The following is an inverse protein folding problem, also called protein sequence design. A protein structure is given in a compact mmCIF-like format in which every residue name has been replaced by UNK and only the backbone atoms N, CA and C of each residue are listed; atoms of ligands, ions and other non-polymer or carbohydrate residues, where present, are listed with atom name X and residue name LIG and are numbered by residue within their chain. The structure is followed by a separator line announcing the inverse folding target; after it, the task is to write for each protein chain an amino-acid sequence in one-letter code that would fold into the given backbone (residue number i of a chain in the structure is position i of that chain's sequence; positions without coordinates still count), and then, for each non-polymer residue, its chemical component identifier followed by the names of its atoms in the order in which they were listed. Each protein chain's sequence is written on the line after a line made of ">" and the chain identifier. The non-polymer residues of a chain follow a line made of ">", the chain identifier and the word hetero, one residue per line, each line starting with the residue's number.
data_IF_327844424963
#
_entry.id   IF_327844424963
#
_cell.length_a   1.000
_cell.length_b   1.000
_cell.length_c   1.000
_cell.angle_alpha   90.00
_cell.angle_beta   90.00
_cell.angle_gamma   90.00
#
_symmetry.space_group_name_H-M   'P 1'
#
loop_
_entity.id
_entity.type
_entity.pdbx_description
1 polymer ?
#
# COMPACT_ATOMS: atom_id res chain seq x y z
N UNK A 1 6.05 -5.43 -28.66
CA UNK A 1 5.27 -5.45 -27.18
C UNK A 1 5.04 -3.82 -27.00
N UNK A 2 3.21 -3.38 -26.44
CA UNK A 2 3.51 -2.25 -26.25
C UNK A 2 3.65 -2.13 -25.12
N UNK A 3 4.54 -1.01 -24.63
CA UNK A 3 5.53 -0.65 -23.49
C UNK A 3 4.73 -0.90 -22.43
N UNK A 4 3.28 -0.55 -22.19
CA UNK A 4 2.18 -0.72 -20.75
C UNK A 4 1.81 -1.61 -20.89
N UNK A 5 1.57 -2.94 -21.69
CA UNK A 5 1.51 -3.93 -21.37
C UNK A 5 2.39 -4.40 -20.36
N UNK A 6 3.37 -4.47 -20.89
CA UNK A 6 5.03 -4.82 -20.09
C UNK A 6 4.83 -4.52 -18.71
N UNK A 7 4.36 -3.16 -18.96
CA UNK A 7 4.33 -2.44 -17.59
C UNK A 7 3.92 -2.82 -16.48
N UNK A 8 2.29 -2.79 -16.69
CA UNK A 8 1.31 -3.37 -16.03
C UNK A 8 1.24 -5.33 -15.74
N UNK A 9 1.86 -5.90 -16.25
CA UNK A 9 2.64 -7.28 -16.07
C UNK A 9 3.83 -7.04 -14.77
N UNK A 10 4.55 -6.15 -15.09
CA UNK A 10 5.72 -5.97 -13.93
C UNK A 10 4.64 -5.42 -12.71
N UNK A 11 4.02 -4.42 -12.78
CA UNK A 11 3.44 -4.29 -11.43
C UNK A 11 2.62 -5.49 -10.96
N UNK A 12 1.77 -6.12 -11.75
CA UNK A 12 1.08 -7.36 -11.31
C UNK A 12 1.71 -8.21 -10.48
N UNK A 13 2.72 -8.54 -11.01
CA UNK A 13 3.98 -9.53 -10.31
C UNK A 13 4.58 -9.21 -9.37
N UNK A 14 5.10 -7.10 -9.20
CA UNK A 14 6.01 -6.56 -8.49
C UNK A 14 4.87 -6.61 -7.02
N UNK A 15 3.65 -6.58 -7.03
CA UNK A 15 2.77 -6.27 -6.43
C UNK A 15 2.35 -7.69 -5.60
N UNK A 16 2.33 -8.40 -6.75
CA UNK A 16 2.07 -10.44 -5.71
C UNK A 16 3.16 -10.49 -4.40
N UNK A 17 4.17 -10.59 -5.43
CA UNK A 17 5.84 -10.56 -4.15
C UNK A 17 5.74 -9.65 -3.10
N UNK A 18 5.02 -8.71 -3.40
CA UNK A 18 5.23 -7.56 -2.02
C UNK A 18 4.06 -8.04 -1.01
N UNK A 19 2.97 -8.44 -1.64
CA UNK A 19 2.29 -8.89 -0.73
C UNK A 19 2.08 -9.76 0.05
N UNK A 20 2.82 -11.00 -0.98
CA UNK A 20 3.01 -12.24 -0.23
C UNK A 20 4.61 -12.14 1.13
N UNK A 21 5.21 -11.13 0.83
CA UNK A 21 6.32 -10.45 1.55
C UNK A 21 5.50 -10.06 3.10
N UNK A 22 4.64 -9.52 2.72
CA UNK A 22 4.01 -8.71 3.91
C UNK A 22 3.18 -9.89 4.33
N UNK A 23 2.39 -10.75 3.76
CA UNK A 23 2.11 -11.85 4.72
C UNK A 23 3.00 -13.19 5.45
N UNK A 24 3.93 -13.08 4.95
CA UNK A 24 4.61 -13.89 4.98
C UNK A 24 5.76 -13.85 6.31
N UNK A 25 6.03 -12.57 6.02
CA UNK A 25 7.30 -12.16 7.14
C UNK A 25 6.91 -10.98 7.68
N UNK A 26 6.02 -10.25 7.74
CA UNK A 26 5.75 -8.96 7.99
C UNK A 26 4.74 -9.03 9.28
N UNK A 27 3.56 -9.86 8.69
CA UNK A 27 2.98 -10.43 9.72
C UNK A 27 2.76 -11.93 10.34
N UNK A 28 3.85 -12.58 10.01
CA UNK A 28 3.93 -13.54 11.26
C UNK A 28 5.28 -13.42 11.83
N UNK A 29 5.99 -12.60 11.55
CA UNK A 29 6.94 -12.15 12.48
C UNK A 29 6.72 -10.99 13.12
N UNK A 30 5.44 -10.36 13.61
CA UNK A 30 4.90 -9.50 13.95
C UNK A 30 6.20 -7.71 13.99
N UNK A 31 6.58 -7.73 12.63
CA UNK A 31 7.43 -6.64 12.18
C UNK A 31 6.92 -5.89 11.98
N UNK A 32 6.89 -4.54 12.63
CA UNK A 32 6.28 -3.40 12.18
C UNK A 32 7.39 -2.45 11.42
N UNK A 33 6.47 -2.33 10.12
CA UNK A 33 6.99 -1.23 9.11
C UNK A 33 6.47 0.26 9.36
N UNK A 34 7.09 1.04 8.72
CA UNK A 34 6.21 2.41 8.89
C UNK A 34 5.42 2.84 7.65
N UNK A 35 5.11 4.00 8.49
CA UNK A 35 3.60 4.42 6.77
C UNK A 35 2.37 3.77 6.67
N UNK A 36 2.03 3.73 5.80
CA UNK A 36 0.46 2.93 5.63
C UNK A 36 0.47 2.10 5.79
N UNK A 37 1.47 1.07 5.13
CA UNK A 37 1.87 -0.48 5.32
C UNK A 37 1.52 -0.42 6.96
N UNK A 38 2.33 0.24 7.89
CA UNK A 38 2.38 0.27 9.02
C UNK A 38 1.00 0.09 9.87
N UNK A 39 0.20 0.99 9.21
CA UNK A 39 -0.87 1.45 9.93
C UNK A 39 -1.67 -0.06 9.47
N UNK A 40 -1.70 -0.56 8.40
CA UNK A 40 -2.58 -1.26 8.11
C UNK A 40 -2.25 -2.42 8.65
N UNK A 41 -0.85 -3.10 9.39
CA UNK A 41 -0.62 -3.90 10.24
C UNK A 41 -1.00 -3.91 11.45
N UNK A 42 -1.15 -2.95 12.13
CA UNK A 42 -1.64 -2.59 13.60
C UNK A 42 -2.66 -2.10 13.27
N UNK A 43 -3.21 -1.91 12.39
CA UNK A 43 -5.14 -2.18 12.44
C UNK A 43 -5.35 -3.82 12.26
N UNK A 44 -4.57 -4.34 11.40
CA UNK A 44 -4.64 -5.55 11.04
C UNK A 44 -4.53 -6.79 13.04
N UNK A 45 -3.71 -6.19 13.35
CA UNK A 45 -2.98 -6.94 14.99
C UNK A 45 -4.46 -6.22 15.64
N UNK A 46 -4.82 -5.10 15.98
CA UNK A 46 -5.81 -4.67 16.96
C UNK A 46 -6.80 -5.22 16.78
N UNK A 47 -7.69 -5.06 15.46
CA UNK A 47 -8.79 -5.10 15.10
C UNK A 47 -9.22 -6.76 14.05
N UNK A 48 -7.96 -6.83 13.97
CA UNK A 48 -8.34 -8.04 12.85
C UNK A 48 -8.90 -7.63 11.19
N UNK A 49 -8.81 -6.56 10.87
CA UNK A 49 -9.23 -5.86 9.80
C UNK A 49 -8.48 -6.27 8.38
N UNK A 50 -8.28 -6.68 7.58
CA UNK A 50 -7.80 -7.30 6.09
C UNK A 50 -6.64 -5.84 6.20
N UNK A 51 -5.62 -6.04 5.87
CA UNK A 51 -4.83 -4.75 5.18
C UNK A 51 -4.92 -4.41 4.00
N UNK A 52 -5.64 -4.87 2.96
CA UNK A 52 -6.28 -4.54 1.36
C UNK A 52 -7.17 -3.61 2.02
N UNK A 53 -8.09 -3.79 3.42
CA UNK A 53 -9.13 -2.62 3.18
C UNK A 53 -8.62 -1.51 3.71
N UNK A 54 -7.63 -1.69 4.99
CA UNK A 54 -7.00 -0.41 5.75
C UNK A 54 -5.75 -0.02 4.32
N UNK A 55 -5.30 -0.64 3.69
CA UNK A 55 -4.50 0.11 2.70
C UNK A 55 -5.13 0.97 1.83
N UNK A 56 -6.86 0.60 1.31
CA UNK A 56 -7.58 1.09 0.50
C UNK A 56 -7.81 2.28 0.90
N UNK A 57 -8.45 2.21 2.27
CA UNK A 57 -8.96 3.75 3.36
C UNK A 57 -8.43 4.77 3.15
N UNK A 58 -6.63 4.08 4.05
CA UNK A 58 -5.64 5.28 4.29
C UNK A 58 -5.22 5.78 3.01
N UNK A 59 -5.03 5.04 1.92
CA UNK A 59 -4.47 5.71 0.84
C UNK A 59 -5.84 6.81 0.28
N UNK A 60 -7.15 6.40 0.22
CA UNK A 60 -7.71 7.18 -0.21
C UNK A 60 -8.28 8.81 0.97
N UNK A 61 -7.82 8.50 1.99
CA UNK A 61 -7.65 9.76 3.35
C UNK A 61 -6.54 10.45 2.83
N UNK A 62 -5.15 9.85 2.30
CA UNK A 62 -4.12 10.35 2.19
C UNK A 62 -4.05 11.07 0.67
N UNK A 63 -4.72 10.70 -0.45
CA UNK A 63 -5.48 11.44 -1.18
C UNK A 63 -6.40 12.75 -0.98
N UNK A 64 -7.42 12.39 -0.43
CA UNK A 64 -8.67 13.41 0.06
C UNK A 64 -7.33 14.91 0.61
N UNK A 65 -6.80 14.36 1.61
CA UNK A 65 -6.08 15.67 2.62
C UNK A 65 -4.62 16.11 1.64
N UNK A 66 -4.17 15.02 0.92
CA UNK A 66 -2.96 15.39 0.21
C UNK A 66 -3.60 16.21 -0.67
N UNK A 67 -4.92 16.33 -1.79
CA UNK A 67 -5.37 17.28 -2.46
C UNK A 67 -5.16 18.49 -1.37
N UNK A 68 -5.90 18.58 -0.60
CA UNK A 68 -5.96 20.53 0.09
C UNK A 68 -4.60 20.65 0.98
N UNK A 69 -3.51 19.53 0.68
CA UNK A 69 -2.48 20.08 1.58
C UNK A 69 -1.10 20.24 0.63
N UNK A 70 -1.27 19.08 -0.21
CA UNK A 70 0.26 18.93 -1.07
C UNK A 70 0.12 19.93 -2.30
N UNK A 71 1.38 19.83 -2.85
CA UNK A 71 1.52 20.59 -4.52
C UNK A 71 0.87 19.70 -5.32
N UNK A 72 -0.04 19.80 -6.67
CA UNK A 72 -0.03 18.64 -7.43
C UNK A 72 1.24 17.63 -7.95
N UNK A 73 2.44 17.86 -8.11
CA UNK A 73 3.41 16.80 -8.13
C UNK A 73 3.36 15.87 -7.01
N UNK A 74 3.71 16.35 -6.34
CA UNK A 74 3.55 15.30 -5.20
C UNK A 74 2.39 14.23 -5.23
N UNK A 75 1.22 14.08 -5.72
CA UNK A 75 -0.37 13.88 -5.46
C UNK A 75 -0.21 12.33 -6.62
N UNK A 76 0.60 12.98 -7.93
CA UNK A 76 0.57 12.49 -9.51
C UNK A 76 1.72 11.06 -8.59
N UNK A 77 2.67 10.91 -8.06
CA UNK A 77 3.51 10.29 -7.72
C UNK A 77 3.35 9.35 -6.25
N UNK A 78 2.45 9.54 -5.99
CA UNK A 78 2.30 9.00 -4.32
C UNK A 78 1.88 7.89 -4.54
N UNK A 79 2.51 6.41 -4.46
CA UNK A 79 2.69 5.09 -4.69
C UNK A 79 1.25 4.26 -4.05
#
# INVERSE_FOLDING_TARGET
>A
MNKTIRDIVLVVIGSFIFSAGVNAFIILGNLGEGGVTGIAIVLYYAFHVSPAITNFVVNAILIIVGYKYLSKRSMYLTQ
#
